data_IF_652678532999
#
_entry.id   IF_652678532999
#
_cell.length_a   1.000
_cell.length_b   1.000
_cell.length_c   1.000
_cell.angle_alpha   90.00
_cell.angle_beta   90.00
_cell.angle_gamma   90.00
#
_symmetry.space_group_name_H-M   'P 1'
#
loop_
_entity.id
_entity.type
_entity.pdbx_description
1 polymer ?
2 non-polymer ?
3 non-polymer ?
4 water ?
#
# COMPACT_ATOMS: atom_id res chain seq x y z
N UNK A 4 18.34 -12.76 17.67
CA UNK A 4 17.82 -13.23 16.35
C UNK A 4 18.39 -12.48 15.15
N UNK A 5 18.66 -13.23 14.09
CA UNK A 5 19.19 -12.68 12.85
C UNK A 5 18.29 -13.18 11.71
N UNK A 6 17.64 -12.24 11.03
CA UNK A 6 16.77 -12.60 9.90
C UNK A 6 17.59 -13.16 8.75
N UNK A 7 17.13 -14.27 8.14
CA UNK A 7 17.82 -14.86 7.00
C UNK A 7 17.41 -14.12 5.72
N UNK A 8 18.15 -13.06 5.41
CA UNK A 8 17.79 -12.18 4.30
C UNK A 8 17.76 -12.89 2.95
N UNK A 9 18.55 -13.95 2.80
CA UNK A 9 18.56 -14.75 1.58
C UNK A 9 17.31 -15.61 1.41
N UNK A 10 16.50 -15.71 2.47
CA UNK A 10 15.33 -16.58 2.44
C UNK A 10 13.99 -15.84 2.48
N UNK A 11 14.04 -14.52 2.57
CA UNK A 11 12.84 -13.70 2.65
C UNK A 11 12.59 -13.05 1.30
N UNK A 12 11.37 -13.20 0.76
CA UNK A 12 11.05 -12.57 -0.51
C UNK A 12 11.21 -11.05 -0.37
N UNK A 13 11.96 -10.47 -1.29
CA UNK A 13 12.49 -9.11 -1.11
C UNK A 13 11.49 -7.98 -1.01
N UNK A 14 10.37 -8.10 -1.70
CA UNK A 14 9.41 -7.01 -1.70
C UNK A 14 8.80 -6.78 -0.33
N UNK A 15 8.80 -7.82 0.51
CA UNK A 15 8.20 -7.72 1.84
C UNK A 15 8.99 -6.78 2.73
N UNK A 16 10.32 -6.97 2.77
CA UNK A 16 11.17 -6.31 3.75
C UNK A 16 11.87 -5.07 3.20
N UNK A 17 12.32 -5.15 1.95
CA UNK A 17 13.14 -4.11 1.36
C UNK A 17 12.33 -3.29 0.38
N UNK A 18 11.61 -3.97 -0.50
CA UNK A 18 10.80 -3.32 -1.52
C UNK A 18 11.52 -3.29 -2.85
N UNK A 19 10.84 -3.68 -3.92
CA UNK A 19 11.47 -3.72 -5.24
C UNK A 19 11.90 -2.34 -5.74
N UNK A 20 11.06 -1.32 -5.48
CA UNK A 20 11.36 0.07 -5.88
C UNK A 20 11.74 0.18 -7.35
N UNK A 21 11.13 -0.66 -8.16
CA UNK A 21 11.36 -0.64 -9.58
C UNK A 21 10.42 0.34 -10.27
N UNK A 22 10.85 0.85 -11.41
CA UNK A 22 10.07 1.83 -12.15
C UNK A 22 8.81 1.25 -12.79
N UNK A 23 8.84 -0.06 -13.06
CA UNK A 23 7.68 -0.74 -13.63
C UNK A 23 7.43 -1.99 -12.80
N UNK A 24 6.16 -2.31 -12.62
CA UNK A 24 5.81 -3.53 -11.90
C UNK A 24 4.59 -4.17 -12.55
N UNK A 25 4.58 -5.49 -12.58
CA UNK A 25 3.43 -6.22 -13.10
C UNK A 25 3.00 -7.28 -12.10
N UNK A 26 1.69 -7.38 -11.93
CA UNK A 26 1.08 -8.39 -11.09
C UNK A 26 0.40 -9.38 -12.02
N UNK A 27 0.94 -10.58 -12.11
CA UNK A 27 0.41 -11.61 -12.99
C UNK A 27 -0.40 -12.56 -12.12
N UNK A 28 -1.73 -12.44 -12.20
CA UNK A 28 -2.66 -13.26 -11.41
C UNK A 28 -2.94 -14.54 -12.16
N UNK A 29 -2.89 -15.66 -11.45
CA UNK A 29 -3.03 -16.95 -12.12
C UNK A 29 -3.92 -17.93 -11.37
N UNK A 30 -4.37 -18.93 -12.11
CA UNK A 30 -5.06 -20.09 -11.61
C UNK A 30 -4.18 -21.30 -11.89
N UNK A 31 -4.17 -22.26 -10.97
CA UNK A 31 -3.46 -23.53 -11.16
C UNK A 31 -4.41 -24.52 -11.84
N UNK A 32 -3.97 -25.08 -12.96
CA UNK A 32 -4.75 -26.07 -13.70
C UNK A 32 -4.35 -27.50 -13.38
N UNK A 33 -3.08 -27.68 -13.03
CA UNK A 33 -2.58 -28.99 -12.66
C UNK A 33 -1.51 -28.87 -11.60
N UNK A 34 -1.81 -29.40 -10.44
CA UNK A 34 -0.93 -29.25 -9.28
C UNK A 34 0.44 -29.88 -9.49
N UNK A 35 0.47 -31.09 -10.04
CA UNK A 35 1.73 -31.81 -10.19
C UNK A 35 2.66 -31.05 -11.14
N UNK A 36 2.14 -30.63 -12.29
CA UNK A 36 2.91 -29.88 -13.27
C UNK A 36 3.33 -28.52 -12.73
N UNK A 37 2.45 -27.87 -11.99
CA UNK A 37 2.79 -26.59 -11.37
C UNK A 37 3.95 -26.72 -10.39
N UNK A 38 3.90 -27.75 -9.56
CA UNK A 38 4.91 -27.92 -8.51
C UNK A 38 6.29 -28.15 -9.09
N UNK A 39 6.41 -28.98 -10.13
CA UNK A 39 7.71 -29.20 -10.73
C UNK A 39 8.20 -27.96 -11.47
N UNK A 40 7.30 -27.25 -12.15
CA UNK A 40 7.69 -25.99 -12.78
C UNK A 40 8.15 -24.98 -11.72
N UNK A 41 7.46 -24.95 -10.57
CA UNK A 41 7.83 -24.03 -9.50
C UNK A 41 9.26 -24.28 -9.01
N UNK A 42 9.62 -25.55 -8.85
CA UNK A 42 10.97 -25.90 -8.39
C UNK A 42 12.03 -25.49 -9.40
N UNK A 43 11.70 -25.55 -10.68
CA UNK A 43 12.58 -25.03 -11.74
C UNK A 43 12.71 -23.51 -11.63
N UNK A 44 11.58 -22.86 -11.35
CA UNK A 44 11.48 -21.40 -11.38
C UNK A 44 12.18 -20.71 -10.21
N UNK A 45 11.94 -21.18 -9.00
CA UNK A 45 12.39 -20.47 -7.79
C UNK A 45 13.88 -20.10 -7.73
N UNK A 46 14.79 -21.09 -7.90
CA UNK A 46 16.21 -20.74 -7.77
C UNK A 46 16.71 -19.77 -8.84
N UNK A 47 16.02 -19.71 -9.98
CA UNK A 47 16.43 -18.83 -11.08
C UNK A 47 15.89 -17.40 -10.96
N UNK A 48 14.69 -17.25 -10.40
CA UNK A 48 13.95 -16.01 -10.55
C UNK A 48 13.45 -15.33 -9.27
N UNK A 49 13.25 -16.09 -8.19
CA UNK A 49 12.66 -15.47 -6.99
C UNK A 49 13.72 -14.68 -6.21
N UNK A 50 13.42 -13.39 -6.00
CA UNK A 50 14.38 -12.41 -5.51
C UNK A 50 14.27 -12.18 -4.01
N UNK A 51 15.36 -12.45 -3.31
CA UNK A 51 15.42 -12.28 -1.86
C UNK A 51 15.70 -10.85 -1.43
N UNK A 52 15.45 -10.58 -0.15
CA UNK A 52 15.86 -9.31 0.45
C UNK A 52 17.36 -9.08 0.31
N UNK A 53 18.16 -10.14 0.42
CA UNK A 53 19.62 -10.04 0.28
C UNK A 53 20.02 -9.48 -1.09
N UNK A 54 19.34 -9.95 -2.14
CA UNK A 54 19.61 -9.45 -3.49
C UNK A 54 19.23 -7.96 -3.61
N UNK A 55 18.13 -7.58 -2.98
CA UNK A 55 17.64 -6.21 -3.08
C UNK A 55 18.55 -5.19 -2.38
N UNK A 56 19.35 -5.64 -1.43
CA UNK A 56 20.32 -4.77 -0.76
C UNK A 56 21.75 -4.91 -1.31
N UNK A 57 21.89 -5.73 -2.36
CA UNK A 57 23.19 -5.95 -3.01
C UNK A 57 23.46 -4.83 -4.00
N UNK A 58 24.71 -4.76 -4.47
CA UNK A 58 25.10 -3.74 -5.45
C UNK A 58 24.25 -3.81 -6.71
N UNK A 59 23.74 -2.66 -7.18
CA UNK A 59 22.90 -2.59 -8.38
C UNK A 59 23.45 -3.36 -9.60
N UNK A 60 24.76 -3.63 -9.64
CA UNK A 60 25.36 -4.44 -10.71
C UNK A 60 25.23 -5.94 -10.49
N UNK A 61 25.15 -6.37 -9.22
CA UNK A 61 24.93 -7.78 -8.88
C UNK A 61 23.48 -8.20 -9.10
N UNK A 62 22.64 -7.21 -9.41
CA UNK A 62 21.19 -7.39 -9.46
C UNK A 62 20.68 -7.83 -10.83
N UNK A 63 19.63 -8.68 -10.83
CA UNK A 63 19.01 -9.12 -12.07
C UNK A 63 18.20 -7.98 -12.70
N UNK A 64 17.90 -8.12 -13.98
CA UNK A 64 17.14 -7.09 -14.70
C UNK A 64 15.72 -6.96 -14.15
N UNK A 65 15.17 -8.08 -13.69
CA UNK A 65 13.85 -8.08 -13.07
C UNK A 65 13.89 -8.86 -11.77
N UNK A 66 13.11 -8.39 -10.81
CA UNK A 66 12.88 -9.07 -9.55
C UNK A 66 11.54 -9.77 -9.62
N UNK A 67 11.44 -10.98 -9.05
CA UNK A 67 10.15 -11.68 -9.00
C UNK A 67 9.86 -12.19 -7.60
N UNK A 68 8.65 -11.91 -7.12
CA UNK A 68 8.12 -12.52 -5.90
C UNK A 68 6.81 -13.23 -6.24
N UNK A 69 6.34 -14.04 -5.30
CA UNK A 69 5.25 -14.96 -5.57
C UNK A 69 4.41 -15.20 -4.31
N UNK A 70 3.12 -14.94 -4.43
CA UNK A 70 2.18 -15.20 -3.34
C UNK A 70 1.01 -16.05 -3.77
N UNK A 71 0.37 -16.66 -2.79
CA UNK A 71 -0.75 -17.57 -3.03
C UNK A 71 -1.97 -17.15 -2.24
N UNK A 72 -3.14 -17.28 -2.85
CA UNK A 72 -4.39 -17.09 -2.12
C UNK A 72 -4.75 -18.40 -1.42
N UNK A 73 -5.79 -18.36 -0.58
CA UNK A 73 -6.28 -19.58 0.03
C UNK A 73 -6.69 -20.64 -0.99
N UNK A 74 -7.44 -20.25 -2.02
CA UNK A 74 -7.86 -21.22 -3.01
C UNK A 74 -6.66 -21.77 -3.78
N UNK A 75 -5.59 -20.98 -3.91
CA UNK A 75 -4.38 -21.45 -4.55
C UNK A 75 -3.69 -22.52 -3.73
N UNK A 76 -3.53 -22.26 -2.43
CA UNK A 76 -2.99 -23.28 -1.52
C UNK A 76 -3.83 -24.55 -1.55
N UNK A 77 -5.15 -24.40 -1.49
CA UNK A 77 -6.05 -25.56 -1.56
C UNK A 77 -5.86 -26.35 -2.87
N UNK A 78 -5.72 -25.64 -3.99
CA UNK A 78 -5.53 -26.29 -5.29
C UNK A 78 -4.24 -27.09 -5.32
N UNK A 79 -3.27 -26.70 -4.50
CA UNK A 79 -1.98 -27.34 -4.45
C UNK A 79 -1.87 -28.35 -3.32
N UNK A 80 -2.98 -28.60 -2.63
CA UNK A 80 -3.01 -29.54 -1.51
C UNK A 80 -2.22 -29.06 -0.31
N UNK A 81 -2.07 -27.74 -0.18
CA UNK A 81 -1.41 -27.15 0.99
C UNK A 81 -2.53 -26.76 1.95
N UNK A 82 -2.80 -27.65 2.90
CA UNK A 82 -4.04 -27.63 3.63
C UNK A 82 -3.92 -27.15 5.08
N UNK A 83 -2.69 -26.90 5.53
CA UNK A 83 -2.46 -26.42 6.90
C UNK A 83 -3.00 -24.99 7.08
N UNK A 84 -3.77 -24.78 8.15
CA UNK A 84 -4.32 -23.47 8.53
C UNK A 84 -3.18 -22.49 8.84
N UNK A 85 -3.18 -21.34 8.17
CA UNK A 85 -2.13 -20.32 8.33
C UNK A 85 -2.34 -19.37 9.52
N UNK A 86 -3.50 -19.46 10.18
CA UNK A 86 -3.77 -18.71 11.40
C UNK A 86 -4.34 -17.32 11.24
N UNK A 87 -4.59 -16.88 10.00
CA UNK A 87 -5.18 -15.57 9.77
C UNK A 87 -6.68 -15.66 9.60
N UNK A 88 -7.40 -14.72 10.21
CA UNK A 88 -8.86 -14.73 10.19
C UNK A 88 -9.50 -14.38 8.83
N UNK A 89 -8.82 -13.55 8.04
CA UNK A 89 -9.40 -13.05 6.78
C UNK A 89 -8.88 -13.78 5.55
N UNK A 90 -7.64 -14.24 5.60
CA UNK A 90 -7.03 -14.93 4.46
C UNK A 90 -7.89 -16.07 3.88
N UNK A 91 -8.45 -16.96 4.74
CA UNK A 91 -9.13 -18.13 4.16
C UNK A 91 -10.30 -17.81 3.24
N UNK A 92 -11.07 -16.77 3.54
CA UNK A 92 -12.26 -16.50 2.73
C UNK A 92 -12.00 -15.59 1.54
N UNK A 93 -10.80 -14.99 1.50
CA UNK A 93 -10.43 -14.09 0.41
C UNK A 93 -10.99 -12.69 0.60
N UNK A 94 -10.49 -11.74 -0.19
CA UNK A 94 -10.83 -10.35 0.05
C UNK A 94 -12.24 -9.95 -0.37
N UNK A 95 -12.78 -10.57 -1.43
CA UNK A 95 -14.14 -10.19 -1.84
C UNK A 95 -15.14 -10.42 -0.70
N UNK A 96 -14.96 -11.53 0.02
CA UNK A 96 -15.82 -11.85 1.15
C UNK A 96 -15.71 -10.81 2.27
N UNK A 97 -14.60 -10.08 2.28
CA UNK A 97 -14.33 -9.05 3.29
C UNK A 97 -14.63 -7.65 2.78
N UNK A 98 -14.96 -7.51 1.49
CA UNK A 98 -14.99 -6.20 0.85
C UNK A 98 -16.06 -5.28 1.43
N UNK A 99 -17.25 -5.82 1.70
CA UNK A 99 -18.30 -5.01 2.32
C UNK A 99 -17.86 -4.51 3.70
N UNK A 100 -17.13 -5.33 4.45
CA UNK A 100 -16.58 -4.89 5.74
C UNK A 100 -15.62 -3.72 5.59
N UNK A 101 -14.86 -3.72 4.51
CA UNK A 101 -13.94 -2.61 4.19
C UNK A 101 -14.67 -1.34 3.77
N UNK A 102 -15.97 -1.47 3.46
CA UNK A 102 -16.78 -0.33 3.03
C UNK A 102 -16.91 -0.21 1.52
N UNK A 103 -16.46 -1.21 0.78
CA UNK A 103 -16.46 -1.15 -0.68
C UNK A 103 -17.85 -1.14 -1.28
N UNK A 104 -18.01 -0.33 -2.33
CA UNK A 104 -19.14 -0.48 -3.23
C UNK A 104 -18.86 -1.73 -4.06
N UNK A 105 -19.57 -2.81 -3.76
CA UNK A 105 -19.32 -4.09 -4.43
C UNK A 105 -19.62 -4.08 -5.92
N UNK A 106 -20.46 -3.14 -6.35
CA UNK A 106 -20.83 -3.07 -7.77
C UNK A 106 -19.65 -2.66 -8.65
N UNK A 107 -18.59 -2.14 -8.02
CA UNK A 107 -17.40 -1.69 -8.75
C UNK A 107 -16.33 -2.75 -8.91
N UNK A 108 -16.48 -3.85 -8.18
CA UNK A 108 -15.56 -4.98 -8.31
C UNK A 108 -15.73 -5.67 -9.65
N UNK A 109 -14.64 -6.19 -10.19
CA UNK A 109 -14.66 -6.86 -11.49
C UNK A 109 -13.93 -8.20 -11.44
N UNK A 110 -14.21 -9.07 -12.41
CA UNK A 110 -13.48 -10.33 -12.53
C UNK A 110 -12.01 -10.04 -12.85
N UNK A 111 -11.10 -10.92 -12.40
CA UNK A 111 -11.34 -12.17 -11.69
C UNK A 111 -11.31 -12.05 -10.17
N UNK A 112 -11.43 -10.82 -9.65
CA UNK A 112 -11.38 -10.59 -8.20
C UNK A 112 -12.64 -10.94 -7.41
N UNK A 113 -13.79 -10.94 -8.08
CA UNK A 113 -15.13 -11.11 -7.44
C UNK A 113 -15.51 -12.52 -7.01
N UNK A 114 -14.70 -13.10 -6.15
CA UNK A 114 -14.79 -14.51 -5.84
C UNK A 114 -13.38 -14.96 -5.54
N UNK A 115 -13.09 -16.22 -5.78
CA UNK A 115 -11.83 -16.79 -5.32
C UNK A 115 -11.16 -17.59 -6.43
N UNK A 116 -11.34 -17.10 -7.66
CA UNK A 116 -10.73 -17.70 -8.84
C UNK A 116 -9.21 -17.54 -8.83
N UNK A 117 -8.71 -16.43 -8.32
CA UNK A 117 -7.25 -16.19 -8.30
C UNK A 117 -6.58 -17.11 -7.30
N UNK A 118 -5.58 -17.87 -7.79
CA UNK A 118 -4.80 -18.77 -6.97
C UNK A 118 -3.49 -18.19 -6.46
N UNK A 119 -2.96 -17.21 -7.18
CA UNK A 119 -1.73 -16.58 -6.74
C UNK A 119 -1.36 -15.42 -7.63
N UNK A 120 -0.22 -14.82 -7.32
CA UNK A 120 0.27 -13.68 -8.08
C UNK A 120 1.79 -13.74 -8.16
N UNK A 121 2.31 -13.61 -9.39
CA UNK A 121 3.72 -13.29 -9.58
C UNK A 121 3.84 -11.77 -9.63
N UNK A 122 4.67 -11.20 -8.77
CA UNK A 122 4.99 -9.77 -8.81
C UNK A 122 6.34 -9.63 -9.49
N UNK A 123 6.35 -8.90 -10.60
CA UNK A 123 7.57 -8.70 -11.37
C UNK A 123 7.92 -7.21 -11.34
N UNK A 124 9.13 -6.90 -10.89
CA UNK A 124 9.59 -5.51 -10.89
C UNK A 124 10.73 -5.37 -11.87
N UNK A 125 10.65 -4.40 -12.78
CA UNK A 125 11.74 -4.16 -13.71
C UNK A 125 11.78 -2.69 -14.13
N UNK A 126 12.58 -2.38 -15.14
CA UNK A 126 12.86 -1.00 -15.51
C UNK A 126 12.08 -0.55 -16.75
N UNK A 127 11.61 -1.51 -17.54
CA UNK A 127 10.93 -1.23 -18.81
C UNK A 127 9.80 -2.22 -19.00
N UNK A 128 8.73 -1.79 -19.67
CA UNK A 128 7.64 -2.68 -20.00
C UNK A 128 8.07 -3.88 -20.83
N UNK A 129 9.01 -3.67 -21.76
CA UNK A 129 9.54 -4.79 -22.55
C UNK A 129 10.18 -5.86 -21.66
N UNK A 130 10.84 -5.43 -20.57
CA UNK A 130 11.46 -6.37 -19.64
C UNK A 130 10.40 -7.14 -18.85
N UNK A 131 9.34 -6.43 -18.42
CA UNK A 131 8.18 -7.11 -17.86
C UNK A 131 7.65 -8.18 -18.81
N UNK A 132 7.54 -7.85 -20.10
CA UNK A 132 7.09 -8.82 -21.09
C UNK A 132 8.01 -10.03 -21.19
N UNK A 133 9.32 -9.79 -21.17
CA UNK A 133 10.28 -10.88 -21.22
C UNK A 133 10.11 -11.84 -20.06
N UNK A 134 9.93 -11.29 -18.86
CA UNK A 134 9.80 -12.13 -17.68
C UNK A 134 8.41 -12.76 -17.55
N UNK A 135 7.39 -12.12 -18.12
CA UNK A 135 6.06 -12.74 -18.20
C UNK A 135 6.10 -13.93 -19.17
N UNK A 136 6.78 -13.77 -20.30
CA UNK A 136 6.90 -14.86 -21.27
C UNK A 136 7.70 -16.01 -20.66
N UNK A 137 8.68 -15.68 -19.83
CA UNK A 137 9.47 -16.68 -19.13
C UNK A 137 8.60 -17.51 -18.19
N UNK A 138 7.69 -16.86 -17.46
CA UNK A 138 6.70 -17.59 -16.66
C UNK A 138 5.85 -18.50 -17.54
N UNK A 139 5.33 -17.96 -18.64
CA UNK A 139 4.53 -18.76 -19.58
C UNK A 139 5.28 -19.99 -20.10
N UNK A 140 6.55 -19.80 -20.45
CA UNK A 140 7.39 -20.87 -20.97
C UNK A 140 7.63 -21.96 -19.92
N UNK A 141 7.95 -21.53 -18.69
CA UNK A 141 8.29 -22.45 -17.62
C UNK A 141 7.06 -23.22 -17.11
N UNK A 142 5.96 -22.52 -16.88
CA UNK A 142 4.77 -23.14 -16.29
C UNK A 142 3.83 -23.76 -17.32
N UNK A 143 3.86 -23.26 -18.55
CA UNK A 143 2.98 -23.75 -19.61
C UNK A 143 1.53 -23.84 -19.21
N UNK A 144 0.88 -24.95 -19.55
CA UNK A 144 -0.55 -25.18 -19.30
C UNK A 144 -0.88 -25.48 -17.82
N UNK A 145 0.14 -25.59 -16.98
CA UNK A 145 -0.11 -25.83 -15.55
C UNK A 145 -0.79 -24.64 -14.89
N UNK A 146 -0.71 -23.47 -15.53
CA UNK A 146 -1.41 -22.29 -15.06
C UNK A 146 -2.21 -21.62 -16.18
N UNK A 147 -3.17 -20.78 -15.77
CA UNK A 147 -3.83 -19.85 -16.67
C UNK A 147 -3.66 -18.47 -16.05
N UNK A 148 -3.14 -17.53 -16.84
CA UNK A 148 -3.07 -16.14 -16.42
C UNK A 148 -4.47 -15.55 -16.54
N UNK A 149 -5.07 -15.18 -15.41
CA UNK A 149 -6.45 -14.69 -15.41
C UNK A 149 -6.58 -13.17 -15.49
N UNK A 150 -5.50 -12.48 -15.11
CA UNK A 150 -5.39 -11.04 -15.23
C UNK A 150 -3.94 -10.65 -15.05
N UNK A 151 -3.53 -9.55 -15.66
CA UNK A 151 -2.25 -8.95 -15.37
C UNK A 151 -2.45 -7.45 -15.26
N UNK A 152 -2.02 -6.89 -14.15
CA UNK A 152 -2.12 -5.45 -13.94
C UNK A 152 -0.72 -4.88 -13.89
N UNK A 153 -0.46 -3.89 -14.73
CA UNK A 153 0.88 -3.32 -14.86
C UNK A 153 0.88 -1.87 -14.45
N UNK A 154 1.89 -1.49 -13.69
CA UNK A 154 2.04 -0.13 -13.21
C UNK A 154 3.37 0.46 -13.63
N UNK A 155 3.48 1.77 -13.44
CA UNK A 155 4.70 2.51 -13.78
C UNK A 155 4.82 3.72 -12.89
N UNK A 156 6.04 4.01 -12.44
CA UNK A 156 6.33 5.31 -11.87
C UNK A 156 5.94 6.39 -12.86
N UNK A 157 5.46 7.51 -12.32
CA UNK A 157 5.06 8.63 -13.14
C UNK A 157 6.30 9.34 -13.72
N UNK A 158 6.14 10.07 -14.84
CA UNK A 158 7.33 10.59 -15.53
C UNK A 158 7.98 11.82 -14.91
N UNK A 159 9.25 12.03 -15.26
CA UNK A 159 9.97 13.24 -14.89
C UNK A 159 10.03 13.47 -13.40
N UNK A 160 9.75 14.69 -12.97
CA UNK A 160 9.83 15.03 -11.55
C UNK A 160 8.67 14.48 -10.72
N UNK A 161 7.77 13.75 -11.38
CA UNK A 161 6.67 13.07 -10.69
C UNK A 161 7.00 11.63 -10.33
N UNK A 162 8.22 11.20 -10.63
CA UNK A 162 8.64 9.84 -10.25
C UNK A 162 8.57 9.67 -8.74
N UNK A 163 7.83 8.66 -8.31
CA UNK A 163 7.61 8.41 -6.89
C UNK A 163 6.31 9.00 -6.38
N UNK A 164 5.70 9.88 -7.17
CA UNK A 164 4.43 10.48 -6.80
C UNK A 164 3.28 9.63 -7.36
N UNK A 165 2.18 9.58 -6.63
CA UNK A 165 0.98 8.93 -7.13
C UNK A 165 0.19 9.91 -8.02
N UNK A 166 -0.88 9.43 -8.63
CA UNK A 166 -1.60 10.23 -9.63
C UNK A 166 -2.25 11.54 -9.17
N UNK A 167 -2.61 11.67 -7.90
CA UNK A 167 -3.08 12.98 -7.42
C UNK A 167 -1.93 13.99 -7.28
N UNK A 168 -0.70 13.49 -7.35
CA UNK A 168 0.50 14.34 -7.32
C UNK A 168 1.37 14.25 -6.08
N UNK A 169 1.04 13.36 -5.15
CA UNK A 169 1.72 13.32 -3.85
C UNK A 169 2.81 12.26 -3.79
N UNK A 170 3.98 12.65 -3.28
CA UNK A 170 5.08 11.71 -3.08
C UNK A 170 4.64 10.59 -2.14
N UNK A 171 4.83 9.35 -2.58
CA UNK A 171 4.45 8.20 -1.78
C UNK A 171 5.63 7.30 -1.46
N UNK A 172 5.49 6.46 -0.43
CA UNK A 172 6.54 5.53 -0.02
C UNK A 172 7.60 6.15 0.88
N UNK A 173 7.18 7.16 1.65
CA UNK A 173 8.09 7.86 2.55
C UNK A 173 8.20 7.11 3.88
N UNK A 174 7.06 6.83 4.50
CA UNK A 174 7.03 6.30 5.85
C UNK A 174 6.80 4.80 5.90
N UNK A 175 7.80 4.09 6.38
CA UNK A 175 7.73 2.63 6.54
C UNK A 175 8.25 2.27 7.92
N UNK A 176 7.72 1.20 8.53
CA UNK A 176 8.33 0.74 9.78
C UNK A 176 9.71 0.13 9.53
N UNK A 177 10.55 0.15 10.56
CA UNK A 177 11.83 -0.55 10.53
C UNK A 177 11.72 -1.76 11.45
N UNK A 178 12.09 -2.95 10.97
CA UNK A 178 12.05 -4.13 11.83
C UNK A 178 13.41 -4.45 12.40
N UNK A 179 13.42 -4.91 13.64
CA UNK A 179 14.64 -5.39 14.27
C UNK A 179 14.99 -6.78 13.72
N UNK A 180 16.24 -7.21 13.94
CA UNK A 180 16.72 -8.51 13.48
C UNK A 180 17.60 -8.46 12.24
N UNK A 181 17.82 -7.26 11.71
CA UNK A 181 18.80 -7.07 10.65
C UNK A 181 19.47 -5.71 10.74
N UNK A 182 20.61 -5.57 10.06
CA UNK A 182 21.38 -4.33 10.10
C UNK A 182 20.80 -3.36 9.09
N UNK A 183 20.19 -2.29 9.60
CA UNK A 183 19.50 -1.31 8.76
C UNK A 183 19.64 0.10 9.35
N UNK A 184 19.44 1.11 8.50
CA UNK A 184 19.41 2.49 8.99
C UNK A 184 18.01 2.85 9.51
N UNK A 185 17.95 3.45 10.69
CA UNK A 185 16.72 3.92 11.28
C UNK A 185 16.67 5.44 11.15
N UNK A 186 15.61 5.97 10.51
CA UNK A 186 15.45 7.41 10.39
C UNK A 186 14.73 8.03 11.58
N UNK A 187 15.04 9.31 11.89
CA UNK A 187 14.33 9.99 12.96
C UNK A 187 12.82 9.95 12.76
N UNK A 188 12.10 9.49 13.80
CA UNK A 188 10.64 9.39 13.76
C UNK A 188 10.10 8.08 13.22
N UNK A 189 10.97 7.25 12.64
CA UNK A 189 10.57 5.96 12.11
C UNK A 189 10.20 4.99 13.24
N UNK A 190 9.13 4.22 13.04
CA UNK A 190 8.77 3.18 14.01
C UNK A 190 9.79 2.05 13.95
N UNK A 191 10.15 1.53 15.13
CA UNK A 191 11.06 0.39 15.24
C UNK A 191 10.25 -0.71 15.91
N UNK A 192 10.00 -1.79 15.16
CA UNK A 192 9.07 -2.82 15.60
C UNK A 192 9.73 -4.21 15.53
N UNK A 193 9.22 -5.17 16.32
CA UNK A 193 9.73 -6.54 16.17
C UNK A 193 9.40 -7.13 14.79
N UNK A 194 10.23 -8.06 14.29
CA UNK A 194 10.06 -8.51 12.92
C UNK A 194 8.73 -9.21 12.66
N UNK A 195 8.15 -9.82 13.70
CA UNK A 195 6.87 -10.52 13.57
C UNK A 195 5.65 -9.65 13.38
N UNK A 196 5.82 -8.33 13.39
CA UNK A 196 4.73 -7.45 12.93
C UNK A 196 4.54 -7.65 11.42
N UNK A 197 5.64 -7.99 10.73
CA UNK A 197 5.62 -8.12 9.27
C UNK A 197 5.76 -9.58 8.84
N UNK A 198 6.62 -10.32 9.52
CA UNK A 198 6.99 -11.68 9.13
C UNK A 198 6.33 -12.72 10.01
N UNK A 199 5.58 -13.61 9.40
CA UNK A 199 4.86 -14.63 10.14
C UNK A 199 5.85 -15.54 10.86
N UNK A 200 5.52 -15.88 12.10
CA UNK A 200 6.33 -16.79 12.89
C UNK A 200 7.48 -16.15 13.65
N UNK A 201 7.71 -14.86 13.44
CA UNK A 201 8.77 -14.13 14.14
C UNK A 201 8.24 -13.42 15.38
N UNK A 202 9.15 -12.97 16.23
CA UNK A 202 8.76 -12.33 17.48
C UNK A 202 7.87 -11.12 17.21
N UNK A 203 6.75 -11.06 17.91
CA UNK A 203 5.77 -10.01 17.69
C UNK A 203 4.52 -10.52 17.01
N UNK A 204 4.64 -11.65 16.30
CA UNK A 204 3.49 -12.29 15.68
C UNK A 204 2.76 -13.16 16.70
N UNK A 205 1.45 -12.96 16.83
CA UNK A 205 0.64 -13.71 17.78
C UNK A 205 -0.24 -14.76 17.11
N UNK A 206 -0.20 -14.84 15.78
CA UNK A 206 -1.00 -15.81 15.04
C UNK A 206 -0.43 -17.22 15.13
N UNK A 207 -1.31 -18.20 14.97
CA UNK A 207 -0.93 -19.61 15.08
C UNK A 207 -0.48 -20.10 13.70
N UNK A 208 0.83 -20.21 13.53
CA UNK A 208 1.42 -20.47 12.21
C UNK A 208 1.99 -21.87 12.12
N UNK A 209 1.79 -22.55 10.97
CA UNK A 209 2.60 -23.73 10.71
C UNK A 209 4.07 -23.36 10.71
N UNK A 210 4.93 -24.28 11.13
CA UNK A 210 6.35 -24.01 11.16
C UNK A 210 6.87 -23.57 9.79
N UNK A 211 6.29 -24.12 8.72
CA UNK A 211 6.76 -23.80 7.38
C UNK A 211 6.43 -22.36 6.95
N UNK A 212 5.55 -21.70 7.70
CA UNK A 212 5.17 -20.34 7.38
C UNK A 212 6.14 -19.30 7.93
N UNK A 213 7.18 -19.74 8.63
CA UNK A 213 8.18 -18.81 9.14
C UNK A 213 8.73 -17.96 8.00
N UNK A 214 8.80 -16.64 8.25
CA UNK A 214 9.42 -15.68 7.34
C UNK A 214 8.65 -15.41 6.06
N UNK A 215 7.36 -15.77 6.08
CA UNK A 215 6.43 -15.30 5.07
C UNK A 215 5.75 -14.02 5.52
N UNK A 216 4.79 -13.55 4.72
CA UNK A 216 3.99 -12.39 5.08
C UNK A 216 2.70 -12.42 4.29
N UNK A 217 1.67 -11.75 4.82
CA UNK A 217 0.42 -11.58 4.07
C UNK A 217 0.42 -10.26 3.31
N UNK A 218 0.10 -10.35 2.03
CA UNK A 218 -0.12 -9.20 1.17
C UNK A 218 -1.61 -8.89 1.08
N UNK A 219 -1.96 -7.64 1.37
CA UNK A 219 -3.26 -7.10 1.01
C UNK A 219 -3.03 -6.32 -0.27
N UNK A 220 -3.58 -6.84 -1.36
CA UNK A 220 -3.52 -6.19 -2.64
C UNK A 220 -4.84 -5.47 -2.90
N UNK A 221 -4.77 -4.23 -3.38
CA UNK A 221 -5.96 -3.46 -3.77
C UNK A 221 -5.72 -2.78 -5.09
N UNK A 222 -6.68 -2.92 -5.99
CA UNK A 222 -6.68 -2.22 -7.27
C UNK A 222 -7.57 -0.99 -7.14
N UNK A 223 -6.95 0.20 -7.09
CA UNK A 223 -7.71 1.44 -6.96
C UNK A 223 -7.71 2.22 -8.25
N UNK A 224 -8.88 2.58 -8.74
CA UNK A 224 -8.98 3.57 -9.81
C UNK A 224 -9.09 4.96 -9.18
N UNK A 225 -8.32 5.91 -9.70
CA UNK A 225 -8.33 7.28 -9.17
C UNK A 225 -8.98 8.24 -10.14
N UNK A 226 -9.76 9.16 -9.56
CA UNK A 226 -10.49 10.19 -10.29
C UNK A 226 -9.75 11.53 -10.14
N UNK A 227 -8.76 11.73 -10.98
CA UNK A 227 -7.83 12.86 -10.82
C UNK A 227 -8.42 14.21 -11.22
N UNK A 228 -9.05 14.33 -12.42
CA UNK A 228 -9.66 15.61 -12.75
C UNK A 228 -10.69 16.02 -11.72
N UNK A 229 -11.41 15.03 -11.19
CA UNK A 229 -12.42 15.27 -10.16
C UNK A 229 -11.79 15.78 -8.85
N UNK A 230 -10.72 15.15 -8.40
CA UNK A 230 -9.97 15.59 -7.23
C UNK A 230 -9.46 17.01 -7.40
N UNK A 231 -8.83 17.26 -8.55
CA UNK A 231 -8.32 18.60 -8.90
C UNK A 231 -9.43 19.65 -8.84
N UNK A 232 -10.56 19.37 -9.48
CA UNK A 232 -11.68 20.30 -9.51
C UNK A 232 -12.22 20.57 -8.12
N UNK A 233 -12.31 19.53 -7.30
CA UNK A 233 -12.77 19.66 -5.92
C UNK A 233 -11.84 20.55 -5.10
N UNK A 234 -10.53 20.35 -5.21
CA UNK A 234 -9.60 21.15 -4.42
C UNK A 234 -9.57 22.60 -4.88
N UNK A 235 -9.80 22.83 -6.17
CA UNK A 235 -9.87 24.20 -6.69
C UNK A 235 -11.15 24.90 -6.20
N UNK A 236 -12.28 24.21 -6.22
CA UNK A 236 -13.54 24.80 -5.78
C UNK A 236 -13.49 25.11 -4.29
N UNK A 237 -12.84 24.22 -3.53
CA UNK A 237 -12.81 24.33 -2.07
C UNK A 237 -11.48 24.82 -1.54
N UNK A 238 -10.73 25.51 -2.40
CA UNK A 238 -9.42 26.05 -2.05
C UNK A 238 -9.50 26.83 -0.75
N UNK A 239 -8.52 26.61 0.13
CA UNK A 239 -8.49 27.31 1.41
C UNK A 239 -8.09 28.77 1.16
N UNK A 240 -8.84 29.73 1.73
CA UNK A 240 -8.57 31.14 1.38
C UNK A 240 -7.33 31.73 2.02
N UNK A 241 -6.95 31.21 3.18
CA UNK A 241 -5.85 31.77 3.95
C UNK A 241 -5.41 30.74 4.98
N UNK A 242 -4.18 30.85 5.43
CA UNK A 242 -3.84 30.13 6.64
C UNK A 242 -3.17 31.11 7.59
N UNK A 243 -2.55 30.60 8.64
CA UNK A 243 -2.00 31.46 9.69
C UNK A 243 -1.05 32.52 9.17
N UNK A 244 -0.23 32.14 8.19
CA UNK A 244 0.84 32.98 7.69
C UNK A 244 0.34 34.05 6.76
N UNK A 245 -0.80 33.82 6.11
CA UNK A 245 -1.36 34.81 5.20
C UNK A 245 -2.33 34.25 4.17
N UNK A 246 -2.55 35.02 3.13
CA UNK A 246 -3.61 34.75 2.18
C UNK A 246 -3.13 33.97 0.96
N UNK A 247 -3.96 33.04 0.48
CA UNK A 247 -3.56 32.09 -0.54
C UNK A 247 -4.27 32.35 -1.85
N UNK A 248 -3.53 32.22 -2.96
CA UNK A 248 -4.13 32.23 -4.28
C UNK A 248 -4.97 30.97 -4.42
N UNK A 249 -5.79 30.89 -5.46
CA UNK A 249 -6.63 29.71 -5.65
C UNK A 249 -5.76 28.45 -5.81
N UNK A 250 -4.70 28.54 -6.60
CA UNK A 250 -3.76 27.44 -6.79
C UNK A 250 -3.13 27.02 -5.46
N UNK A 251 -2.62 28.00 -4.71
CA UNK A 251 -2.02 27.73 -3.41
C UNK A 251 -3.02 27.10 -2.44
N UNK A 252 -4.24 27.63 -2.43
CA UNK A 252 -5.29 27.13 -1.56
C UNK A 252 -5.73 25.71 -1.89
N UNK A 253 -5.66 25.36 -3.18
CA UNK A 253 -6.01 24.04 -3.66
C UNK A 253 -4.91 23.04 -3.30
N UNK A 254 -3.66 23.45 -3.49
CA UNK A 254 -2.51 22.64 -3.08
C UNK A 254 -2.56 22.41 -1.58
N UNK A 255 -2.92 23.45 -0.83
CA UNK A 255 -2.99 23.37 0.63
C UNK A 255 -4.12 22.46 1.07
N UNK A 256 -5.29 22.57 0.45
CA UNK A 256 -6.37 21.67 0.80
C UNK A 256 -5.97 20.20 0.57
N UNK A 257 -5.32 19.92 -0.55
CA UNK A 257 -4.82 18.56 -0.81
C UNK A 257 -3.86 18.12 0.27
N UNK A 258 -2.95 19.01 0.68
CA UNK A 258 -2.00 18.71 1.74
C UNK A 258 -2.70 18.42 3.08
N UNK A 259 -3.78 19.14 3.34
CA UNK A 259 -4.56 18.95 4.57
C UNK A 259 -5.30 17.61 4.55
N UNK A 260 -5.73 17.18 3.36
CA UNK A 260 -6.42 15.91 3.21
C UNK A 260 -5.46 14.74 3.41
N UNK A 261 -4.23 14.87 2.90
CA UNK A 261 -3.23 13.80 2.99
C UNK A 261 -2.41 13.80 4.28
N UNK A 262 -2.15 14.99 4.83
CA UNK A 262 -1.21 15.14 5.93
C UNK A 262 0.21 15.45 5.48
N UNK A 263 0.42 15.50 4.16
CA UNK A 263 1.69 15.90 3.56
C UNK A 263 1.41 16.75 2.34
N UNK A 264 2.30 17.70 2.08
CA UNK A 264 2.34 18.40 0.80
C UNK A 264 2.70 17.41 -0.31
N UNK A 265 2.44 17.79 -1.56
CA UNK A 265 2.80 16.93 -2.69
C UNK A 265 4.28 16.57 -2.69
N UNK A 266 5.11 17.49 -2.20
CA UNK A 266 6.56 17.31 -2.12
C UNK A 266 7.00 16.24 -1.12
N UNK A 267 6.08 15.83 -0.25
CA UNK A 267 6.41 14.92 0.84
C UNK A 267 6.59 15.62 2.19
N UNK A 268 6.64 16.94 2.20
CA UNK A 268 6.82 17.63 3.47
C UNK A 268 5.60 17.38 4.37
N UNK A 269 5.82 16.84 5.58
CA UNK A 269 4.67 16.57 6.42
C UNK A 269 4.11 17.87 7.01
N UNK A 270 2.80 18.03 6.99
CA UNK A 270 2.21 19.28 7.45
C UNK A 270 2.40 19.52 8.96
N UNK A 271 2.58 18.44 9.72
CA UNK A 271 2.87 18.57 11.14
C UNK A 271 4.16 19.38 11.36
N UNK A 272 5.11 19.27 10.43
CA UNK A 272 6.34 20.08 10.47
C UNK A 272 6.26 21.35 9.65
N UNK A 273 5.48 21.33 8.57
CA UNK A 273 5.37 22.44 7.62
C UNK A 273 3.88 22.78 7.48
N UNK A 274 3.29 23.41 8.51
CA UNK A 274 1.84 23.53 8.52
C UNK A 274 1.24 24.64 7.66
N UNK A 275 2.05 25.58 7.18
CA UNK A 275 1.50 26.73 6.44
C UNK A 275 2.03 26.89 5.02
N UNK A 276 3.21 26.34 4.74
CA UNK A 276 3.82 26.48 3.43
C UNK A 276 4.62 25.24 3.13
N UNK A 277 4.69 24.87 1.86
CA UNK A 277 5.47 23.72 1.44
C UNK A 277 6.95 23.95 1.73
N UNK A 278 7.67 22.84 1.91
CA UNK A 278 9.12 22.86 2.10
C UNK A 278 9.61 21.65 1.32
N UNK A 279 9.81 21.80 0.00
CA UNK A 279 10.20 20.64 -0.81
C UNK A 279 11.50 19.96 -0.39
N UNK A 280 12.45 20.75 0.12
CA UNK A 280 13.71 20.16 0.61
C UNK A 280 13.45 19.21 1.77
N UNK A 281 12.56 19.62 2.67
CA UNK A 281 12.14 18.77 3.78
C UNK A 281 11.46 17.50 3.28
N UNK A 282 10.57 17.63 2.30
CA UNK A 282 9.92 16.47 1.73
C UNK A 282 10.89 15.43 1.20
N UNK A 283 12.01 15.90 0.65
CA UNK A 283 13.04 15.04 0.06
C UNK A 283 14.10 14.57 1.06
N UNK A 284 13.96 14.97 2.33
CA UNK A 284 14.98 14.70 3.34
C UNK A 284 14.55 13.54 4.26
N UNK A 285 15.07 12.31 4.03
CA UNK A 285 14.59 11.20 4.88
C UNK A 285 15.02 11.32 6.35
N UNK A 286 15.97 12.19 6.63
CA UNK A 286 16.38 12.44 8.02
C UNK A 286 15.42 13.29 8.82
N UNK A 287 14.46 13.93 8.13
CA UNK A 287 13.51 14.82 8.79
C UNK A 287 12.05 14.63 8.38
N UNK A 288 11.81 14.07 7.20
CA UNK A 288 10.43 14.00 6.67
C UNK A 288 9.51 13.03 7.41
N UNK A 289 10.08 12.30 8.37
CA UNK A 289 9.29 11.44 9.22
C UNK A 289 9.41 11.78 10.68
N UNK A 290 10.14 12.85 10.98
CA UNK A 290 10.46 13.20 12.36
C UNK A 290 9.37 14.07 12.99
N UNK A 291 8.20 13.46 13.17
CA UNK A 291 7.04 14.12 13.75
C UNK A 291 6.15 13.06 14.36
N UNK A 292 5.30 13.45 15.29
CA UNK A 292 4.43 12.48 15.96
C UNK A 292 3.06 13.02 16.38
N UNK A 293 2.71 14.21 15.88
CA UNK A 293 1.46 14.91 16.22
C UNK A 293 1.38 15.44 17.65
N UNK A 294 2.46 15.29 18.43
CA UNK A 294 2.43 15.68 19.85
C UNK A 294 2.17 17.16 20.08
N UNK A 295 2.45 17.98 19.07
CA UNK A 295 2.17 19.42 19.16
C UNK A 295 0.82 19.81 18.57
N UNK A 296 -0.01 18.83 18.23
CA UNK A 296 -1.31 19.08 17.61
C UNK A 296 -2.31 18.00 18.00
N UNK A 297 -2.16 17.50 19.22
CA UNK A 297 -3.06 16.46 19.73
C UNK A 297 -4.49 16.94 19.97
N UNK A 298 -4.65 18.22 20.30
CA UNK A 298 -5.97 18.71 20.70
C UNK A 298 -6.42 19.94 19.90
N UNK A 299 -5.85 20.10 18.72
CA UNK A 299 -6.28 21.16 17.80
C UNK A 299 -5.89 20.75 16.39
N UNK A 300 -6.47 21.40 15.39
CA UNK A 300 -6.24 21.02 13.99
C UNK A 300 -5.50 22.07 13.17
N UNK A 301 -4.97 23.10 13.79
CA UNK A 301 -4.23 24.08 12.99
C UNK A 301 -3.07 23.44 12.24
N UNK A 302 -2.26 22.65 12.93
CA UNK A 302 -1.10 22.03 12.29
C UNK A 302 -1.46 20.88 11.34
N UNK A 303 -2.45 20.08 11.74
CA UNK A 303 -2.88 18.93 10.94
C UNK A 303 -4.30 18.55 11.34
N UNK A 304 -5.20 18.32 10.34
CA UNK A 304 -6.52 17.78 10.71
C UNK A 304 -6.39 16.44 11.42
N UNK A 305 -7.38 16.13 12.25
CA UNK A 305 -7.39 14.83 12.93
C UNK A 305 -7.55 13.68 11.96
N UNK A 306 -8.22 13.93 10.83
CA UNK A 306 -8.58 12.87 9.87
C UNK A 306 -7.78 12.79 8.59
N UNK A 307 -6.62 13.46 8.54
CA UNK A 307 -5.75 13.39 7.38
C UNK A 307 -5.29 11.94 7.12
N UNK A 308 -5.12 11.59 5.84
CA UNK A 308 -4.75 10.22 5.45
C UNK A 308 -3.65 9.61 6.31
N UNK A 309 -2.49 10.26 6.39
CA UNK A 309 -1.36 9.63 7.09
C UNK A 309 -1.59 9.53 8.59
N UNK A 310 -2.36 10.47 9.13
CA UNK A 310 -2.67 10.49 10.56
C UNK A 310 -3.66 9.39 10.92
N UNK A 311 -4.61 9.12 10.03
CA UNK A 311 -5.54 8.01 10.21
C UNK A 311 -4.85 6.65 10.11
N UNK A 312 -3.90 6.52 9.19
CA UNK A 312 -3.33 5.19 8.93
C UNK A 312 -2.13 4.91 9.82
N UNK A 313 -1.50 5.97 10.34
CA UNK A 313 -0.44 5.86 11.36
C UNK A 313 -0.62 6.98 12.37
N UNK A 314 -1.38 6.71 13.44
CA UNK A 314 -1.78 7.79 14.35
C UNK A 314 -0.67 8.32 15.27
N UNK A 315 0.48 7.66 15.31
CA UNK A 315 1.60 8.11 16.14
C UNK A 315 1.10 8.44 17.56
N UNK A 316 1.37 9.64 18.07
CA UNK A 316 1.00 9.98 19.44
C UNK A 316 -0.49 10.10 19.72
N UNK A 317 -1.33 10.08 18.68
CA UNK A 317 -2.77 10.02 18.91
C UNK A 317 -3.16 8.75 19.66
N UNK A 318 -2.33 7.72 19.59
CA UNK A 318 -2.57 6.48 20.33
C UNK A 318 -2.10 6.54 21.79
N UNK A 319 -1.39 7.61 22.15
CA UNK A 319 -0.94 7.82 23.52
C UNK A 319 0.51 7.42 23.74
N UNK A 320 1.13 6.88 22.69
CA UNK A 320 2.50 6.39 22.77
C UNK A 320 2.77 5.47 21.59
N UNK A 321 4.03 5.03 21.43
CA UNK A 321 4.35 4.09 20.35
C UNK A 321 3.62 2.77 20.55
N UNK A 322 3.11 2.22 19.47
CA UNK A 322 2.40 0.94 19.48
C UNK A 322 2.94 0.20 18.27
N UNK A 323 3.37 -1.05 18.45
CA UNK A 323 4.04 -1.77 17.37
C UNK A 323 3.02 -2.47 16.47
N UNK A 324 1.84 -2.72 17.02
CA UNK A 324 0.90 -3.72 16.48
C UNK A 324 0.38 -3.45 15.08
N UNK A 325 0.21 -2.18 14.74
CA UNK A 325 -0.60 -1.79 13.58
C UNK A 325 0.20 -1.25 12.41
N UNK A 326 1.51 -1.48 12.43
CA UNK A 326 2.38 -1.05 11.33
C UNK A 326 2.40 -2.09 10.22
N UNK A 327 2.62 -1.62 9.00
CA UNK A 327 2.71 -2.51 7.85
C UNK A 327 3.69 -1.92 6.84
N UNK A 328 4.25 -2.79 5.99
CA UNK A 328 5.12 -2.36 4.89
C UNK A 328 4.27 -2.11 3.65
N UNK A 329 4.57 -1.05 2.91
CA UNK A 329 3.84 -0.76 1.67
C UNK A 329 4.73 -0.80 0.46
N UNK A 330 4.23 -1.35 -0.64
CA UNK A 330 5.03 -1.39 -1.88
C UNK A 330 4.17 -1.15 -3.11
N UNK A 331 3.51 0.02 -3.14
CA UNK A 331 2.56 0.34 -4.21
C UNK A 331 3.18 0.98 -5.43
N UNK A 332 2.44 0.99 -6.53
CA UNK A 332 2.89 1.64 -7.76
C UNK A 332 1.69 2.20 -8.52
N UNK A 333 1.81 3.43 -9.07
CA UNK A 333 0.75 3.98 -9.89
C UNK A 333 0.56 3.16 -11.17
N UNK A 334 -0.62 3.26 -11.77
CA UNK A 334 -0.83 2.70 -13.11
C UNK A 334 -1.60 3.69 -13.96
N UNK A 335 -1.48 3.54 -15.28
CA UNK A 335 -2.27 4.30 -16.21
C UNK A 335 -1.55 5.53 -16.72
N UNK A 336 -2.11 6.14 -17.77
CA UNK A 336 -1.47 7.28 -18.40
C UNK A 336 -1.62 8.53 -17.55
N UNK A 337 -0.78 9.51 -17.82
CA UNK A 337 -0.91 10.82 -17.22
C UNK A 337 -2.27 11.43 -17.52
N UNK A 338 -2.72 12.31 -16.64
CA UNK A 338 -4.00 12.99 -16.82
C UNK A 338 -3.81 14.11 -17.85
N UNK A 339 -4.59 14.04 -18.93
CA UNK A 339 -4.46 15.01 -20.00
C UNK A 339 -4.99 16.41 -19.63
N UNK A 340 -4.53 17.42 -20.36
CA UNK A 340 -5.03 18.79 -20.21
C UNK A 340 -6.54 18.86 -20.44
N UNK A 341 -7.04 18.14 -21.44
CA UNK A 341 -8.46 18.08 -21.71
C UNK A 341 -9.25 17.51 -20.53
N UNK A 342 -8.73 16.44 -19.94
CA UNK A 342 -9.35 15.84 -18.75
C UNK A 342 -9.37 16.81 -17.58
N UNK A 343 -8.23 17.45 -17.33
CA UNK A 343 -8.16 18.44 -16.24
C UNK A 343 -9.13 19.59 -16.44
N UNK A 344 -9.21 20.08 -17.69
CA UNK A 344 -10.08 21.21 -18.01
C UNK A 344 -11.55 20.85 -17.83
N UNK A 345 -11.91 19.63 -18.23
CA UNK A 345 -13.28 19.16 -18.14
C UNK A 345 -13.69 18.79 -16.72
N UNK A 346 -12.71 18.47 -15.88
CA UNK A 346 -12.96 17.95 -14.54
C UNK A 346 -13.48 16.52 -14.51
N UNK A 347 -13.39 15.83 -15.65
CA UNK A 347 -13.96 14.50 -15.81
C UNK A 347 -12.91 13.49 -16.31
N UNK A 348 -12.83 12.37 -15.60
CA UNK A 348 -11.95 11.25 -15.97
C UNK A 348 -12.42 10.60 -17.27
N UNK A 349 -11.49 10.47 -18.20
CA UNK A 349 -11.73 9.77 -19.46
C UNK A 349 -11.04 8.41 -19.48
N UNK A 350 -9.83 8.36 -18.91
CA UNK A 350 -8.98 7.17 -18.94
C UNK A 350 -8.76 6.53 -17.57
N UNK A 351 -8.49 5.24 -17.59
CA UNK A 351 -8.26 4.42 -16.40
C UNK A 351 -6.85 4.64 -15.88
N UNK A 352 -6.76 5.16 -14.65
CA UNK A 352 -5.48 5.32 -13.97
C UNK A 352 -5.73 5.16 -12.48
N UNK A 353 -4.67 4.90 -11.72
CA UNK A 353 -4.84 4.70 -10.29
C UNK A 353 -3.62 4.17 -9.60
N UNK A 354 -3.86 3.32 -8.61
CA UNK A 354 -2.79 2.80 -7.76
C UNK A 354 -2.96 1.30 -7.60
N UNK A 355 -1.86 0.58 -7.82
CA UNK A 355 -1.80 -0.83 -7.47
C UNK A 355 -1.17 -0.89 -6.10
N UNK A 356 -2.00 -1.10 -5.10
CA UNK A 356 -1.63 -0.94 -3.70
C UNK A 356 -1.28 -2.28 -3.07
N UNK A 357 -0.19 -2.27 -2.32
CA UNK A 357 0.36 -3.49 -1.73
C UNK A 357 0.75 -3.17 -0.29
N UNK A 358 0.21 -3.93 0.66
CA UNK A 358 0.58 -3.76 2.05
C UNK A 358 0.85 -5.13 2.68
N UNK A 359 1.99 -5.25 3.36
CA UNK A 359 2.42 -6.50 3.99
C UNK A 359 2.40 -6.42 5.50
N UNK A 360 1.91 -7.49 6.13
CA UNK A 360 1.85 -7.60 7.59
C UNK A 360 1.68 -9.06 7.94
N UNK A 361 2.04 -9.42 9.17
CA UNK A 361 1.83 -10.79 9.62
C UNK A 361 0.35 -11.08 9.90
N UNK A 362 -0.38 -10.05 10.33
CA UNK A 362 -1.78 -10.22 10.71
C UNK A 362 -2.60 -9.20 9.91
N UNK A 363 -3.36 -9.68 8.92
CA UNK A 363 -4.09 -8.78 8.03
C UNK A 363 -4.99 -7.84 8.83
N UNK A 364 -5.65 -8.40 9.84
CA UNK A 364 -6.56 -7.66 10.70
C UNK A 364 -5.93 -6.55 11.52
N UNK A 365 -4.61 -6.58 11.67
CA UNK A 365 -3.88 -5.55 12.44
C UNK A 365 -3.21 -4.49 11.58
N UNK A 366 -3.03 -4.78 10.29
CA UNK A 366 -2.31 -3.88 9.39
C UNK A 366 -3.31 -3.18 8.49
N UNK A 367 -3.31 -3.55 7.22
CA UNK A 367 -4.24 -2.99 6.24
C UNK A 367 -5.66 -2.85 6.78
N UNK A 368 -6.19 -3.94 7.33
CA UNK A 368 -7.62 -3.97 7.67
C UNK A 368 -7.95 -3.04 8.85
N UNK A 369 -7.03 -2.94 9.80
CA UNK A 369 -7.17 -2.08 10.96
C UNK A 369 -7.11 -0.62 10.54
N UNK A 370 -6.14 -0.31 9.68
CA UNK A 370 -5.99 1.03 9.12
C UNK A 370 -7.23 1.46 8.37
N UNK A 371 -7.80 0.54 7.59
CA UNK A 371 -9.00 0.83 6.80
C UNK A 371 -10.27 0.95 7.64
N UNK A 372 -10.57 -0.08 8.42
CA UNK A 372 -11.87 -0.16 9.11
C UNK A 372 -11.84 0.61 10.43
N UNK A 373 -10.94 0.22 11.32
CA UNK A 373 -10.95 0.77 12.67
C UNK A 373 -10.61 2.24 12.71
N UNK A 374 -9.81 2.67 11.74
CA UNK A 374 -9.27 4.02 11.74
C UNK A 374 -9.87 4.90 10.63
N UNK A 375 -9.51 4.64 9.38
CA UNK A 375 -9.97 5.48 8.26
C UNK A 375 -11.49 5.60 8.14
N UNK A 376 -12.21 4.50 8.31
CA UNK A 376 -13.68 4.46 8.14
C UNK A 376 -14.43 4.95 9.37
N UNK A 377 -13.70 5.22 10.44
CA UNK A 377 -14.31 5.51 11.74
C UNK A 377 -14.30 7.01 12.01
N UNK A 378 -15.48 7.64 11.97
CA UNK A 378 -15.55 9.10 12.15
C UNK A 378 -15.08 9.50 13.54
N UNK A 379 -15.14 8.55 14.47
CA UNK A 379 -14.77 8.82 15.84
C UNK A 379 -13.34 8.42 16.17
N UNK A 380 -12.51 8.25 15.14
CA UNK A 380 -11.09 8.00 15.32
C UNK A 380 -10.26 9.08 14.62
N UNK A 381 -9.18 9.57 15.25
CA UNK A 381 -8.63 9.24 16.57
C UNK A 381 -9.58 9.58 17.71
N UNK A 382 -9.45 8.82 18.79
CA UNK A 382 -10.34 8.95 19.94
C UNK A 382 -9.92 10.11 20.83
N UNK A 383 -10.84 10.53 21.68
CA UNK A 383 -10.60 11.53 22.71
C UNK A 383 -10.25 12.94 22.20
N UNK A 384 -10.73 13.27 21.01
CA UNK A 384 -10.49 14.60 20.44
C UNK A 384 -11.62 15.55 20.84
N UNK A 385 -11.34 16.87 20.86
CA UNK A 385 -12.37 17.84 21.25
C UNK A 385 -13.55 17.92 20.29
N UNK A 386 -13.34 17.46 19.05
CA UNK A 386 -14.40 17.38 18.05
C UNK A 386 -14.23 16.11 17.21
N UNK A 387 -15.32 15.72 16.54
CA UNK A 387 -15.34 14.53 15.68
C UNK A 387 -14.36 14.67 14.51
N UNK A 388 -13.38 13.76 14.41
CA UNK A 388 -12.47 13.85 13.26
C UNK A 388 -13.16 13.65 11.91
N UNK A 389 -14.03 12.65 11.80
CA UNK A 389 -14.68 12.36 10.52
C UNK A 389 -13.99 11.26 9.74
N UNK A 390 -14.43 11.09 8.50
CA UNK A 390 -13.99 10.03 7.60
C UNK A 390 -12.75 10.48 6.83
N UNK A 391 -11.74 9.61 6.77
CA UNK A 391 -10.53 9.91 6.03
C UNK A 391 -10.89 10.25 4.58
N UNK A 392 -10.55 11.48 4.12
CA UNK A 392 -11.07 11.93 2.82
C UNK A 392 -10.56 11.18 1.60
N UNK A 393 -9.37 10.58 1.67
CA UNK A 393 -8.80 9.89 0.52
C UNK A 393 -9.38 8.47 0.36
N UNK A 394 -9.27 7.64 1.39
CA UNK A 394 -9.76 6.26 1.28
C UNK A 394 -10.79 5.81 2.31
N UNK A 395 -11.28 6.72 3.14
CA UNK A 395 -12.36 6.38 4.08
C UNK A 395 -13.62 6.04 3.31
N UNK A 396 -14.33 5.00 3.73
CA UNK A 396 -15.47 4.54 2.92
C UNK A 396 -16.88 4.66 3.50
N UNK A 397 -16.97 5.09 4.74
CA UNK A 397 -18.26 5.31 5.40
C UNK A 397 -18.97 6.51 4.77
N UNK A 398 -20.30 6.40 4.63
CA UNK A 398 -21.12 7.50 4.14
C UNK A 398 -22.03 8.01 5.27
N UNK A 399 -22.25 9.34 5.32
CA UNK A 399 -21.65 10.35 4.43
C UNK A 399 -20.15 10.50 4.67
N UNK A 400 -19.43 10.85 3.61
CA UNK A 400 -17.98 11.04 3.68
C UNK A 400 -17.63 12.44 4.17
N UNK A 401 -18.00 12.69 5.42
CA UNK A 401 -17.82 14.02 5.99
C UNK A 401 -16.57 14.02 6.86
N UNK A 402 -15.72 15.00 6.62
CA UNK A 402 -14.52 15.20 7.44
C UNK A 402 -14.47 16.65 7.92
N UNK A 403 -14.05 16.83 9.17
CA UNK A 403 -13.92 18.17 9.74
C UNK A 403 -12.50 18.66 9.67
N UNK A 404 -12.30 19.93 9.99
CA UNK A 404 -10.97 20.43 10.28
C UNK A 404 -10.04 20.73 9.13
N UNK A 405 -10.50 20.60 7.88
CA UNK A 405 -9.58 20.84 6.74
C UNK A 405 -9.11 22.29 6.62
N UNK A 406 -9.96 23.24 7.02
CA UNK A 406 -9.58 24.64 7.03
C UNK A 406 -9.03 24.98 8.40
N UNK A 407 -7.70 25.26 8.50
CA UNK A 407 -7.12 25.51 9.82
C UNK A 407 -7.62 26.78 10.48
N UNK A 408 -8.19 27.71 9.71
CA UNK A 408 -8.73 28.95 10.29
C UNK A 408 -10.22 28.84 10.59
N UNK A 409 -10.84 27.77 10.12
CA UNK A 409 -12.26 27.50 10.39
C UNK A 409 -12.48 25.99 10.62
N UNK A 410 -11.92 25.50 11.72
CA UNK A 410 -11.80 24.06 11.93
C UNK A 410 -13.12 23.32 12.15
N UNK A 411 -14.15 24.05 12.57
CA UNK A 411 -15.46 23.44 12.80
C UNK A 411 -16.20 23.13 11.51
N UNK A 412 -15.78 23.76 10.42
CA UNK A 412 -16.39 23.52 9.10
C UNK A 412 -16.12 22.11 8.62
N UNK A 413 -17.18 21.47 8.12
CA UNK A 413 -17.08 20.12 7.59
C UNK A 413 -17.12 20.11 6.07
N UNK A 414 -16.42 19.13 5.50
CA UNK A 414 -16.36 18.96 4.07
C UNK A 414 -16.93 17.59 3.77
N UNK A 415 -17.90 17.55 2.86
CA UNK A 415 -18.43 16.30 2.36
C UNK A 415 -17.69 16.02 1.07
N UNK A 416 -16.83 15.02 1.10
CA UNK A 416 -15.84 14.82 0.06
C UNK A 416 -16.28 13.69 -0.85
N UNK A 417 -16.39 13.93 -2.17
CA UNK A 417 -16.70 12.83 -3.07
C UNK A 417 -15.59 11.77 -2.99
N UNK A 418 -15.94 10.52 -3.25
CA UNK A 418 -14.96 9.45 -3.27
C UNK A 418 -14.17 9.52 -4.57
N UNK A 419 -12.86 9.73 -4.45
CA UNK A 419 -12.00 9.87 -5.63
C UNK A 419 -11.15 8.63 -5.87
N UNK A 420 -11.29 7.64 -4.99
CA UNK A 420 -10.54 6.40 -5.07
C UNK A 420 -11.55 5.27 -5.07
N UNK A 421 -11.57 4.49 -6.15
CA UNK A 421 -12.58 3.45 -6.34
C UNK A 421 -11.93 2.07 -6.33
N UNK A 422 -12.21 1.24 -5.31
CA UNK A 422 -11.66 -0.12 -5.36
C UNK A 422 -12.33 -0.94 -6.44
N UNK A 423 -11.51 -1.56 -7.30
CA UNK A 423 -11.99 -2.34 -8.44
C UNK A 423 -11.77 -3.84 -8.21
N UNK A 424 -11.18 -4.17 -7.07
CA UNK A 424 -10.85 -5.55 -6.75
C UNK A 424 -9.65 -5.58 -5.85
N UNK A 425 -9.34 -6.77 -5.36
CA UNK A 425 -8.18 -6.97 -4.50
C UNK A 425 -8.19 -8.39 -4.02
N UNK A 426 -7.10 -8.80 -3.37
CA UNK A 426 -7.02 -10.14 -2.81
C UNK A 426 -6.05 -10.18 -1.64
N UNK A 427 -6.25 -11.17 -0.79
CA UNK A 427 -5.32 -11.46 0.30
C UNK A 427 -4.44 -12.65 -0.11
N UNK A 428 -3.11 -12.44 -0.11
CA UNK A 428 -2.14 -13.47 -0.47
C UNK A 428 -1.19 -13.75 0.67
N UNK A 429 -0.65 -14.96 0.69
CA UNK A 429 0.47 -15.31 1.56
C UNK A 429 1.69 -15.53 0.70
N UNK A 430 2.77 -14.82 1.04
CA UNK A 430 4.07 -15.01 0.40
C UNK A 430 4.95 -15.82 1.32
N UNK A 431 5.24 -17.08 0.94
CA UNK A 431 6.09 -17.92 1.79
C UNK A 431 7.55 -17.48 1.74
N UNK A 432 8.36 -18.00 2.65
CA UNK A 432 9.81 -17.89 2.50
C UNK A 432 10.25 -18.61 1.22
N UNK A 433 11.45 -18.29 0.77
CA UNK A 433 11.96 -18.87 -0.46
C UNK A 433 12.14 -20.39 -0.31
N UNK A 434 12.69 -20.84 0.82
CA UNK A 434 12.82 -22.26 1.09
C UNK A 434 11.44 -22.95 1.13
N UNK A 435 10.46 -22.31 1.76
CA UNK A 435 9.12 -22.89 1.84
C UNK A 435 8.47 -23.06 0.45
N UNK A 436 8.80 -22.18 -0.50
CA UNK A 436 8.28 -22.32 -1.85
C UNK A 436 8.58 -23.69 -2.43
N UNK A 437 9.78 -24.20 -2.20
CA UNK A 437 10.16 -25.49 -2.78
C UNK A 437 10.01 -26.65 -1.81
N UNK A 438 10.26 -26.41 -0.51
CA UNK A 438 10.20 -27.49 0.49
C UNK A 438 8.79 -27.81 0.93
N UNK A 439 7.88 -26.85 0.80
CA UNK A 439 6.51 -27.03 1.22
C UNK A 439 5.52 -26.87 0.07
N UNK A 440 5.48 -25.70 -0.55
CA UNK A 440 4.47 -25.44 -1.59
C UNK A 440 4.59 -26.42 -2.75
N UNK A 441 5.82 -26.69 -3.18
CA UNK A 441 6.08 -27.57 -4.32
C UNK A 441 6.28 -29.04 -3.95
N UNK A 442 6.13 -29.38 -2.67
CA UNK A 442 6.30 -30.77 -2.22
C UNK A 442 5.11 -31.65 -2.60
X LIG B 1 0.89 7.18 3.26
X LIG B 1 -1.47 8.02 -0.87
X LIG B 1 -4.33 4.22 -0.01
X LIG B 1 -2.07 3.43 4.17
X LIG B 1 0.48 7.77 2.09
X LIG B 1 1.05 8.95 1.50
X LIG B 1 0.39 9.18 0.36
X LIG B 1 -0.60 8.14 0.19
X LIG B 1 0.61 10.33 -0.63
X LIG B 1 2.18 9.79 2.12
X LIG B 1 3.58 9.17 1.94
X LIG B 1 4.06 8.45 3.17
X LIG B 1 3.82 8.95 4.30
X LIG B 1 4.71 7.40 3.05
X LIG B 1 -2.44 7.06 -1.01
X LIG B 1 -3.33 6.91 -2.15
X LIG B 1 -4.11 5.84 -1.91
X LIG B 1 -3.73 5.30 -0.61
X LIG B 1 -3.32 7.83 -3.37
X LIG B 1 -5.20 5.25 -2.81
X LIG B 1 -5.20 5.39 -4.14
X LIG B 1 -4.00 3.72 1.23
X LIG B 1 -4.72 2.65 1.91
X LIG B 1 -4.08 2.44 3.09
X LIG B 1 -2.98 3.36 3.16
X LIG B 1 -5.94 1.92 1.33
X LIG B 1 -4.41 1.41 4.20
X LIG B 1 -5.67 1.08 4.48
X LIG B 1 -1.03 4.31 4.25
X LIG B 1 -0.03 4.29 5.30
X LIG B 1 0.87 5.44 5.02
X LIG B 1 0.34 6.07 3.84
X LIG B 1 0.12 3.29 6.46
X LIG B 1 2.07 5.85 5.86
X LIG B 1 1.54 6.61 7.09
X LIG B 1 2.64 6.92 8.07
X LIG B 1 2.73 8.10 8.49
X LIG B 1 3.43 6.02 8.43
X LIG B 1 -0.51 7.28 1.26
X LIG B 1 -2.71 6.07 -0.07
X LIG B 1 -2.97 4.14 2.03
X LIG B 1 -0.77 5.37 3.39
X LIG B 1 -1.77 5.73 1.65
X LIG C 1 -0.55 4.49 0.55
X LIG C 1 0.12 3.87 -0.13
#
# INVERSE_FOLDING_TARGET
ANDTILPLNNIQGDILVGMKKQKERFVFFQVNDATSFKTALKTYVPERITSAAILISDPSQQPLAFVNLGFSNTGLQALGITDDLGDAQFPDGQFADAANLGDDLSQWVAPFTGTTIHGVFLIGSDQDDFLDQFTDDISSTFGSSITQVQALSGSARPGDQAGHEHFGFLNGISQPSVTGWETTVFPGQAVVPPGIILTGRDGDTGTRPSWALDGSFMAFRHFQQKVPEFNAYTLANAIPANSAGNLTQQEGAEFLGARMFGRWKSGAPIDLAPTADDPALGADPQRNNNFDYSDTLTDETRCPFGAHVRKTNPRQDLGGPVDTFHAMRSSIPYGPETSDAELASGVTAQDRGLLFVEYQSIIGNGFRFQQINWANNANFPFSKPITPGIEPIIGQTTPRTVGGLDPLNQNETFTVPLFVIPKGGEYFFLPSISALTATIAA
HEM CHA CHB CHC CHD C1A C2A C3A C4A CMA CAA CBA CGA O1A O2A C1B C2B C3B C4B CMB CAB CBB C1C C2C C3C C4C CMC CAC CBC C1D C2D C3D C4D CMD CAD CBD CGD O1D O2D NA NB NC ND FE
CYN C N
#
